data_IF_959570807766
#
_entry.id   IF_959570807766
#
_cell.length_a   1.000
_cell.length_b   1.000
_cell.length_c   1.000
_cell.angle_alpha   90.00
_cell.angle_beta   90.00
_cell.angle_gamma   90.00
#
_symmetry.space_group_name_H-M   'P 1'
#
loop_
_entity.id
_entity.type
_entity.pdbx_description
1 polymer ?
#
# COMPACT_ATOMS: atom_id res chain seq x y z
N UNK A 1 -34.75 21.75 -8.41
CA UNK A 1 -34.39 20.40 -8.08
C UNK A 1 -33.47 19.28 -9.45
N UNK A 2 -32.19 19.80 -9.47
CA UNK A 2 -31.50 18.50 -10.01
C UNK A 2 -30.39 18.14 -9.36
N UNK A 3 -30.64 16.67 -9.11
CA UNK A 3 -29.51 15.73 -8.10
C UNK A 3 -28.76 15.76 -8.96
N UNK A 4 -27.45 16.82 -8.95
CA UNK A 4 -26.16 16.60 -9.08
C UNK A 4 -25.68 15.27 -8.50
N UNK A 5 -25.78 14.36 -9.64
CA UNK A 5 -24.83 12.82 -9.59
C UNK A 5 -23.26 13.74 -9.10
N UNK A 6 -22.45 13.05 -8.33
CA UNK A 6 -21.69 13.31 -8.19
C UNK A 6 -20.55 12.67 -9.46
N UNK A 7 -19.56 12.97 -10.00
CA UNK A 7 -18.86 12.70 -11.68
C UNK A 7 -17.83 11.61 -11.24
N UNK A 8 -17.34 11.13 -9.99
CA UNK A 8 -16.32 10.76 -9.77
C UNK A 8 -16.40 9.17 -8.62
N UNK A 9 -17.09 8.45 -9.40
CA UNK A 9 -16.88 6.85 -9.27
C UNK A 9 -16.08 6.21 -10.12
N UNK A 10 -15.29 5.86 -8.83
CA UNK A 10 -14.11 4.77 -9.39
C UNK A 10 -14.76 3.94 -9.97
N UNK A 11 -13.92 3.13 -11.03
CA UNK A 11 -14.55 1.89 -11.69
C UNK A 11 -14.09 1.30 -10.61
N UNK A 12 -14.26 -0.44 -10.55
CA UNK A 12 -14.32 -1.55 -9.52
C UNK A 12 -12.40 -2.01 -9.90
N UNK A 13 -12.86 -1.59 -11.62
CA UNK A 13 -11.32 -2.10 -12.12
C UNK A 13 -10.37 -1.33 -11.50
N UNK A 14 -10.23 -0.06 -11.33
CA UNK A 14 -9.16 0.47 -10.86
C UNK A 14 -9.30 0.28 -9.64
N UNK A 15 -9.96 0.21 -8.62
CA UNK A 15 -10.55 0.38 -7.11
C UNK A 15 -9.34 -0.79 -6.68
N UNK A 16 -9.90 -2.45 -7.75
CA UNK A 16 -8.89 -2.95 -7.42
C UNK A 16 -7.57 -3.08 -8.27
N UNK A 17 -7.28 -2.65 -8.59
CA UNK A 17 -5.59 -1.94 -9.42
C UNK A 17 -4.93 -1.46 -8.25
N UNK A 18 -5.73 -0.56 -7.88
CA UNK A 18 -4.82 0.49 -6.60
C UNK A 18 -5.11 -0.05 -5.49
N UNK A 19 -5.94 -1.10 -5.23
CA UNK A 19 -5.12 -2.08 -3.95
C UNK A 19 -4.72 -2.72 -4.06
N UNK A 20 -4.76 -3.46 -5.55
CA UNK A 20 -3.56 -4.81 -5.88
C UNK A 20 -1.83 -4.26 -5.67
N UNK A 21 -1.79 -3.10 -6.08
CA UNK A 21 -0.88 -2.00 -5.89
C UNK A 21 -0.20 -1.62 -4.77
N UNK A 22 -1.32 -0.75 -4.09
CA UNK A 22 -0.93 -0.92 -2.35
C UNK A 22 -0.37 -1.62 -1.69
N UNK A 23 -1.34 -2.81 -1.70
CA UNK A 23 -0.63 -4.54 -0.97
C UNK A 23 0.47 -4.67 -1.65
N UNK A 24 1.08 -4.72 -2.99
CA UNK A 24 2.43 -4.83 -3.89
C UNK A 24 3.32 -3.83 -2.78
N UNK A 25 3.25 -2.68 -2.15
CA UNK A 25 4.30 -1.56 -1.81
C UNK A 25 4.22 -1.81 -0.53
N UNK A 26 3.06 -2.14 0.10
CA UNK A 26 3.06 -2.45 1.33
C UNK A 26 3.53 -3.77 1.71
N UNK A 27 3.95 -4.72 1.09
CA UNK A 27 4.58 -6.15 1.25
C UNK A 27 5.69 -5.75 0.55
N UNK A 28 6.32 -5.21 -0.08
CA UNK A 28 7.87 -4.85 -0.19
C UNK A 28 8.43 -4.06 0.23
N UNK A 29 7.55 -2.76 1.29
CA UNK A 29 8.23 -2.07 2.32
C UNK A 29 8.54 -3.04 3.74
N UNK A 30 7.93 -4.28 3.88
CA UNK A 30 7.37 -4.86 5.05
C UNK A 30 8.46 -5.95 4.84
N UNK A 31 9.32 -6.64 3.63
CA UNK A 31 10.35 -7.16 3.29
C UNK A 31 11.77 -6.09 3.87
N UNK A 32 11.30 -5.32 2.85
CA UNK A 32 12.92 -4.04 3.48
C UNK A 32 12.57 -3.96 5.25
N UNK A 33 11.58 -3.44 5.81
CA UNK A 33 11.71 -3.31 7.24
C UNK A 33 12.22 -4.86 8.01
N UNK A 34 11.53 -5.87 7.74
CA UNK A 34 12.39 -7.07 8.29
C UNK A 34 13.80 -7.14 7.79
N UNK A 35 14.34 -7.15 6.56
CA UNK A 35 15.73 -7.38 6.60
C UNK A 35 16.33 -5.54 7.30
N UNK A 36 15.91 -4.57 6.92
CA UNK A 36 16.47 -3.79 7.77
C UNK A 36 16.66 -4.27 9.59
N UNK A 37 15.77 -4.40 10.14
CA UNK A 37 15.40 -4.93 11.21
C UNK A 37 15.93 -5.99 11.90
N UNK A 38 16.63 -7.20 10.85
CA UNK A 38 16.85 -8.65 10.82
C UNK A 38 15.88 -9.21 11.63
N UNK A 39 14.61 -9.04 11.62
CA UNK A 39 13.40 -9.39 12.75
C UNK A 39 12.55 -10.35 11.58
N UNK A 40 11.98 -11.57 11.81
CA UNK A 40 10.87 -12.32 11.04
C UNK A 40 9.86 -11.67 11.19
N UNK A 41 9.54 -11.06 10.06
CA UNK A 41 7.68 -10.94 10.05
C UNK A 41 6.73 -12.23 10.07
N UNK A 42 6.44 -12.25 11.00
CA UNK A 42 4.60 -13.01 10.86
C UNK A 42 3.63 -12.83 10.47
N UNK A 43 2.93 -12.68 9.78
CA UNK A 43 1.50 -12.53 9.29
C UNK A 43 0.33 -13.57 9.48
N UNK A 44 -1.02 -13.08 9.88
CA UNK A 44 -1.67 -13.84 10.30
C UNK A 44 -2.03 -14.15 8.57
N UNK A 45 -2.77 -15.68 8.48
CA UNK A 45 -2.73 -16.45 6.78
C UNK A 45 -4.13 -15.50 6.76
N UNK A 46 -4.95 -14.36 6.90
CA UNK A 46 -5.83 -14.20 6.52
C UNK A 46 -5.44 -12.76 6.01
N UNK A 47 -4.19 -12.38 6.24
CA UNK A 47 -3.15 -11.16 5.68
C UNK A 47 -2.65 -11.74 4.53
N UNK A 48 -1.90 -12.68 4.18
CA UNK A 48 -1.10 -12.83 3.49
C UNK A 48 -1.93 -13.24 1.78
N UNK A 49 -1.03 -12.69 1.29
CA UNK A 49 -1.39 -12.56 -0.62
C UNK A 49 -1.32 -14.02 -0.58
N UNK A 50 -3.30 -14.08 -1.06
CA UNK A 50 -3.51 -15.58 -1.83
C UNK A 50 -2.72 -15.89 -3.27
N UNK A 51 -2.77 -14.39 -4.14
CA UNK A 51 -1.66 -14.85 -5.07
C UNK A 51 -0.69 -13.62 -5.20
N UNK A 52 0.57 -14.26 -6.04
CA UNK A 52 1.63 -13.56 -6.31
C UNK A 52 1.06 -12.28 -6.46
N UNK A 53 1.58 -11.43 -5.89
CA UNK A 53 1.73 -9.71 -5.84
C UNK A 53 2.64 -9.84 -7.11
N UNK A 54 2.41 -8.38 -7.59
CA UNK A 54 3.52 -7.80 -8.75
C UNK A 54 4.45 -7.41 -7.68
N UNK A 55 6.04 -7.29 -8.33
CA UNK A 55 6.78 -6.07 -7.43
C UNK A 55 6.29 -4.96 -7.88
N UNK A 56 6.95 -3.77 -6.83
CA UNK A 56 6.76 -2.39 -7.51
C UNK A 56 7.12 -2.27 -8.96
N UNK A 57 7.89 -2.96 -9.45
CA UNK A 57 8.96 -2.24 -10.58
C UNK A 57 8.21 -3.02 -11.50
N UNK A 58 7.28 -4.00 -11.64
CA UNK A 58 5.94 -4.27 -12.62
C UNK A 58 5.29 -3.87 -12.38
N UNK A 59 4.85 -2.62 -11.97
CA UNK A 59 3.63 -1.88 -11.71
C UNK A 59 3.70 -0.57 -12.56
N UNK A 60 2.61 -0.21 -12.86
CA UNK A 60 2.49 1.52 -13.59
C UNK A 60 2.94 2.56 -12.87
N UNK A 61 3.76 3.21 -12.58
CA UNK A 61 4.29 4.41 -12.23
C UNK A 61 3.37 5.05 -11.50
N UNK A 62 2.17 5.51 -12.39
CA UNK A 62 0.81 6.31 -11.74
C UNK A 62 0.26 5.71 -10.43
N UNK A 63 0.25 4.44 -11.02
CA UNK A 63 -1.03 3.17 -10.22
C UNK A 63 -0.34 3.43 -9.24
N UNK A 64 1.07 3.15 -8.93
CA UNK A 64 1.88 3.57 -7.52
C UNK A 64 2.16 4.59 -6.77
N UNK A 65 2.04 5.76 -7.37
CA UNK A 65 1.36 6.87 -6.32
C UNK A 65 0.69 7.30 -6.20
N UNK A 66 -0.24 6.81 -6.70
CA UNK A 66 -1.64 6.63 -6.03
C UNK A 66 -1.78 5.74 -5.08
N UNK A 67 -1.40 4.56 -5.19
CA UNK A 67 -1.25 3.57 -3.99
C UNK A 67 -0.98 3.74 -2.95
N UNK A 68 0.37 4.74 -3.09
CA UNK A 68 1.02 5.50 -1.83
C UNK A 68 0.72 6.03 -1.09
N UNK A 69 -0.25 7.01 -1.88
CA UNK A 69 -0.84 8.33 -1.63
C UNK A 69 -2.09 8.04 -0.70
N UNK A 70 -2.86 6.21 -0.95
CA UNK A 70 -3.69 6.41 -0.36
C UNK A 70 -3.42 5.32 1.20
N UNK A 71 -1.95 4.71 1.29
CA UNK A 71 -1.75 4.38 2.34
C UNK A 71 -0.59 5.02 3.52
N UNK A 72 -0.64 6.50 2.82
CA UNK A 72 -0.30 7.73 3.59
C UNK A 72 -1.24 8.06 4.84
N UNK A 73 -2.32 8.47 3.34
CA UNK A 73 -3.54 8.94 4.26
C UNK A 73 -4.35 7.91 4.99
N UNK A 74 -4.00 6.55 4.64
CA UNK A 74 -4.55 5.68 5.67
C UNK A 74 -3.30 5.28 6.91
N UNK A 75 -2.67 6.27 7.14
CA UNK A 75 -2.06 6.24 8.28
C UNK A 75 -0.88 5.06 8.03
N UNK A 76 -0.55 3.86 6.91
CA UNK A 76 -0.22 2.37 6.77
C UNK A 76 1.42 2.93 6.95
N UNK A 77 1.94 3.79 6.34
CA UNK A 77 2.97 4.25 5.71
C UNK A 77 3.24 5.59 6.02
N UNK A 78 4.94 6.25 6.26
CA UNK A 78 5.04 7.33 6.60
C UNK A 78 6.54 7.71 5.77
N UNK A 79 6.99 9.13 5.96
CA UNK A 79 7.88 9.18 5.30
C UNK A 79 8.99 9.69 6.10
N UNK A 80 10.03 9.33 5.91
CA UNK A 80 11.22 9.64 6.64
C UNK A 80 12.34 11.15 6.80
N UNK A 81 12.95 11.09 7.05
CA UNK A 81 13.90 12.47 7.20
C UNK A 81 14.52 12.73 6.06
N UNK A 82 14.84 11.49 5.09
CA UNK A 82 15.10 11.56 3.82
C UNK A 82 14.03 11.15 2.54
N UNK A 83 13.32 11.23 2.69
CA UNK A 83 12.14 11.12 1.65
C UNK A 83 11.93 9.88 1.73
N UNK A 84 12.17 8.56 2.15
CA UNK A 84 12.28 7.32 1.96
C UNK A 84 10.70 6.94 2.79
N UNK A 85 10.11 6.28 2.11
CA UNK A 85 8.80 5.65 2.70
C UNK A 85 9.08 4.86 3.50
N UNK A 86 8.17 4.61 4.42
CA UNK A 86 8.57 3.19 6.05
C UNK A 86 7.35 3.21 6.09
N UNK A 87 7.30 1.86 7.03
CA UNK A 87 6.07 1.37 7.29
C UNK A 87 5.80 1.97 8.66
N UNK A 88 4.79 2.82 9.37
CA UNK A 88 4.26 2.82 10.16
C UNK A 88 4.01 1.83 11.37
N UNK A 89 4.88 1.44 11.72
CA UNK A 89 4.91 0.67 13.16
C UNK A 89 4.48 1.18 14.30
N UNK A 90 3.11 0.95 14.61
CA UNK A 90 2.46 0.96 15.89
C UNK A 90 3.08 -0.05 16.89
N UNK A 91 4.12 0.55 18.11
CA UNK A 91 4.53 0.16 19.43
C UNK A 91 3.31 -0.15 19.91
N UNK A 92 3.02 -1.22 20.79
CA UNK A 92 2.32 -1.44 21.65
C UNK A 92 3.40 -1.26 22.93
N UNK A 93 3.40 -0.16 23.85
CA UNK A 93 4.15 -0.29 25.45
C UNK A 93 3.06 -0.53 25.81
#
# INVERSE_FOLDING_TARGET
>A
MGSMVPEDDISQVDADRICTAASAVFFALLKVEATRTHTTVVLPELLCPKARLPSPSELDPHVIEEATAMLLRLGVVETDERGDLRLHLVRRT
#
